data_IF_528981326138
#
_entry.id   IF_528981326138
#
_cell.length_a   1.000
_cell.length_b   1.000
_cell.length_c   1.000
_cell.angle_alpha   90.00
_cell.angle_beta   90.00
_cell.angle_gamma   90.00
#
_symmetry.space_group_name_H-M   'P 1'
#
loop_
_entity.id
_entity.type
_entity.pdbx_description
1 polymer ?
#
# COMPACT_ATOMS: atom_id res chain seq x y z
N UNK A 1 6.47 -28.50 38.63
CA UNK A 1 5.23 -27.98 37.67
C UNK A 1 6.20 -26.76 36.72
N UNK A 2 5.95 -27.34 35.68
CA UNK A 2 6.63 -26.73 34.51
C UNK A 2 5.41 -25.46 34.34
N UNK A 3 6.34 -24.39 34.36
CA UNK A 3 5.91 -23.14 33.45
C UNK A 3 5.58 -23.40 32.53
N UNK A 4 4.39 -23.69 31.62
CA UNK A 4 3.68 -23.30 30.56
C UNK A 4 4.06 -21.64 30.25
N UNK A 5 4.98 -21.66 29.52
CA UNK A 5 5.41 -20.05 28.47
C UNK A 5 4.15 -19.94 27.95
N UNK A 6 3.77 -18.73 28.57
CA UNK A 6 2.73 -18.10 28.39
C UNK A 6 3.18 -17.41 26.85
N UNK A 7 2.63 -18.21 25.48
CA UNK A 7 3.09 -17.41 24.20
C UNK A 7 2.75 -15.94 23.95
N UNK A 8 3.67 -15.05 23.70
CA UNK A 8 3.42 -13.48 23.91
C UNK A 8 2.69 -13.20 22.73
N UNK A 9 1.30 -13.39 22.38
CA UNK A 9 0.92 -13.39 21.01
C UNK A 9 0.73 -11.89 20.96
N UNK A 10 0.65 -11.35 19.83
CA UNK A 10 0.65 -10.47 19.10
C UNK A 10 -0.07 -10.08 18.04
N UNK A 11 -1.53 -9.33 17.60
CA UNK A 11 -2.65 -9.11 16.52
C UNK A 11 -1.80 -8.09 16.05
N UNK A 12 -1.89 -8.04 14.34
CA UNK A 12 -1.49 -7.17 13.49
C UNK A 12 -2.96 -7.15 12.65
N UNK A 13 -3.68 -5.85 12.60
CA UNK A 13 -4.60 -5.93 11.29
C UNK A 13 -4.17 -4.79 10.76
N UNK A 14 -4.46 -5.40 8.99
CA UNK A 14 -4.52 -4.38 8.07
C UNK A 14 -5.57 -4.17 7.51
N UNK A 15 -5.59 -3.05 7.03
CA UNK A 15 -6.70 -2.28 6.35
C UNK A 15 -6.34 -2.29 4.79
N UNK A 16 -6.51 -2.97 4.10
CA UNK A 16 -6.00 -2.69 2.76
C UNK A 16 -7.49 -2.35 2.07
N UNK A 17 -7.70 -2.21 0.72
CA UNK A 17 -8.46 -1.63 -0.50
C UNK A 17 -9.57 -2.51 -0.86
N UNK A 18 -9.45 -3.78 -0.43
CA UNK A 18 -10.32 -5.52 -0.76
C UNK A 18 -11.30 -5.67 0.40
N UNK A 19 -9.92 -5.95 1.48
CA UNK A 19 -10.41 -6.96 2.90
C UNK A 19 -9.38 -6.30 3.83
N UNK A 20 -9.94 -6.29 5.07
CA UNK A 20 -9.23 -6.13 6.61
C UNK A 20 -8.44 -7.74 6.58
N UNK A 21 -7.47 -7.48 6.53
CA UNK A 21 -6.47 -8.86 7.19
C UNK A 21 -5.83 -8.87 8.43
N UNK A 22 -6.06 -9.74 8.70
CA UNK A 22 -5.51 -9.95 10.69
C UNK A 22 -4.65 -11.24 10.93
N UNK A 23 -3.56 -10.95 11.55
CA UNK A 23 -2.46 -12.33 11.84
C UNK A 23 -2.15 -11.76 13.18
N UNK A 24 -2.14 -13.60 14.30
CA UNK A 24 -2.28 -13.16 15.43
C UNK A 24 -0.44 -13.94 15.43
N UNK A 25 0.62 -13.43 15.59
CA UNK A 25 2.45 -14.14 15.76
C UNK A 25 2.78 -14.03 17.01
N UNK A 26 3.35 -15.33 17.42
CA UNK A 26 3.94 -15.53 18.77
C UNK A 26 5.44 -14.57 18.49
N UNK A 27 6.59 -14.80 19.20
CA UNK A 27 7.81 -14.26 19.78
C UNK A 27 9.02 -14.07 18.56
N UNK A 28 8.58 -15.24 17.53
CA UNK A 28 9.34 -15.66 16.76
C UNK A 28 9.01 -15.23 15.40
N UNK A 29 8.15 -14.54 15.25
CA UNK A 29 7.21 -14.31 14.02
C UNK A 29 6.48 -15.07 12.89
N UNK A 30 5.84 -16.58 14.15
CA UNK A 30 5.36 -17.20 13.35
C UNK A 30 3.47 -16.82 13.48
N UNK A 31 3.20 -16.74 12.43
CA UNK A 31 1.74 -16.93 11.99
C UNK A 31 0.78 -17.96 12.80
N UNK A 32 0.16 -18.05 13.92
CA UNK A 32 -0.70 -18.92 14.25
C UNK A 32 -2.34 -18.84 14.17
N UNK A 33 -2.63 -17.95 13.91
CA UNK A 33 -3.62 -17.39 13.43
C UNK A 33 -4.11 -16.60 12.47
N UNK A 34 -5.11 -16.72 11.21
CA UNK A 34 -5.03 -15.55 10.22
C UNK A 34 -6.75 -15.07 10.66
N UNK A 35 -7.29 -13.87 10.05
CA UNK A 35 -8.16 -13.21 9.72
C UNK A 35 -8.59 -13.18 8.16
N UNK A 36 -9.47 -13.12 7.85
CA UNK A 36 -9.73 -12.29 6.15
C UNK A 36 -11.24 -11.88 5.89
N UNK A 37 -11.81 -10.70 6.20
CA UNK A 37 -13.05 -10.03 6.33
C UNK A 37 -12.83 -9.24 4.83
N UNK A 38 -13.09 -9.66 3.43
CA UNK A 38 -13.57 -9.10 1.92
C UNK A 38 -14.43 -7.73 2.39
N UNK A 39 -14.67 -6.61 1.87
CA UNK A 39 -15.11 -5.61 1.80
C UNK A 39 -15.38 -5.34 0.29
N UNK A 40 -15.81 -4.09 0.00
CA UNK A 40 -15.90 -3.95 -1.68
C UNK A 40 -15.13 -2.63 -1.57
N UNK A 41 -13.97 -2.51 -2.74
CA UNK A 41 -13.75 -1.22 -3.32
C UNK A 41 -14.71 -0.74 -4.02
N UNK A 42 -15.26 0.40 -4.14
CA UNK A 42 -16.41 0.82 -4.69
C UNK A 42 -15.83 1.89 -5.87
N UNK A 43 -15.96 1.76 -6.67
CA UNK A 43 -15.50 2.71 -8.34
C UNK A 43 -16.53 3.51 -9.01
N UNK A 44 -17.22 4.09 -7.71
CA UNK A 44 -18.62 5.18 -8.76
C UNK A 44 -18.54 6.09 -9.71
N UNK A 45 -17.10 6.29 -10.12
CA UNK A 45 -16.65 7.71 -11.30
C UNK A 45 -15.41 6.98 -11.63
N UNK A 46 -14.84 7.29 -12.60
CA UNK A 46 -13.49 6.88 -13.31
C UNK A 46 -12.44 7.56 -11.97
N UNK A 47 -12.51 8.79 -11.75
CA UNK A 47 -11.62 9.45 -10.89
C UNK A 47 -12.30 9.09 -9.28
N UNK A 48 -13.05 8.36 -9.10
CA UNK A 48 -13.83 7.92 -7.68
C UNK A 48 -13.27 7.04 -7.01
N UNK A 49 -12.69 6.30 -5.50
CA UNK A 49 -12.62 5.66 -5.18
C UNK A 49 -12.91 5.72 -3.78
N UNK A 50 -13.65 4.83 -3.19
CA UNK A 50 -14.55 4.67 -1.72
C UNK A 50 -14.60 4.08 -1.22
N UNK A 51 -14.59 3.50 0.55
CA UNK A 51 -14.48 2.64 0.78
C UNK A 51 -16.60 3.13 1.19
N UNK A 52 -17.06 1.80 1.89
CA UNK A 52 -17.91 1.86 3.15
C UNK A 52 -17.48 1.89 4.15
N UNK A 53 -17.45 3.13 4.76
CA UNK A 53 -16.42 3.07 6.03
C UNK A 53 -16.43 2.44 7.49
N UNK A 54 -17.98 2.47 7.38
CA UNK A 54 -18.21 1.78 8.57
C UNK A 54 -17.85 0.05 8.10
N UNK A 55 -18.42 -0.45 7.26
CA UNK A 55 -18.30 -2.16 7.08
C UNK A 55 -16.50 -2.11 7.12
N UNK A 56 -15.54 -1.64 6.50
CA UNK A 56 -13.86 -1.68 6.28
C UNK A 56 -13.70 -1.47 7.07
N UNK A 57 -13.85 0.33 7.63
CA UNK A 57 -12.69 0.39 8.64
C UNK A 57 -13.17 0.63 10.33
N UNK A 58 -14.21 0.06 10.21
CA UNK A 58 -15.06 -0.14 12.04
C UNK A 58 -15.57 -1.30 12.07
N UNK A 59 -16.40 -1.75 11.29
CA UNK A 59 -17.03 -3.12 11.45
C UNK A 59 -15.81 -4.56 11.32
N UNK A 60 -15.01 -3.92 10.09
CA UNK A 60 -14.04 -5.22 9.67
C UNK A 60 -12.56 -5.39 10.83
N UNK A 61 -12.63 -4.57 11.53
CA UNK A 61 -11.54 -4.35 12.40
C UNK A 61 -11.52 -5.21 13.53
N UNK A 62 -13.03 -5.27 13.92
CA UNK A 62 -13.70 -5.75 14.64
C UNK A 62 -14.06 -7.34 14.55
N UNK A 63 -14.41 -7.54 13.52
CA UNK A 63 -14.64 -8.72 13.16
C UNK A 63 -13.59 -9.37 12.54
N UNK A 64 -12.07 -8.88 12.32
CA UNK A 64 -10.99 -9.60 12.24
C UNK A 64 -10.73 -10.23 13.52
N UNK A 65 -10.69 -9.59 14.88
CA UNK A 65 -10.11 -9.64 15.66
C UNK A 65 -10.93 -10.71 16.73
N UNK A 66 -12.38 -10.39 16.41
CA UNK A 66 -13.25 -11.34 16.86
C UNK A 66 -12.93 -13.53 16.31
N UNK A 67 -13.00 -13.00 14.88
CA UNK A 67 -12.59 -14.50 13.90
C UNK A 67 -11.38 -14.38 14.70
N UNK A 68 -10.30 -14.07 15.29
CA UNK A 68 -9.24 -14.44 15.66
C UNK A 68 -9.26 -14.75 17.33
N UNK A 69 -10.59 -14.29 17.67
CA UNK A 69 -11.05 -14.94 19.01
C UNK A 69 -9.42 -15.13 20.24
N UNK A 70 -9.26 -13.91 20.50
CA UNK A 70 -7.64 -13.77 21.29
C UNK A 70 -7.92 -14.26 22.98
N UNK A 71 -7.31 -14.52 23.04
CA UNK A 71 -6.89 -15.29 24.37
C UNK A 71 -6.50 -14.65 25.54
N UNK A 72 -6.25 -14.72 26.58
CA UNK A 72 -5.49 -14.55 27.60
C UNK A 72 -3.74 -14.08 26.82
N UNK A 73 -3.08 -14.97 26.39
CA UNK A 73 -2.25 -14.64 25.58
C UNK A 73 -1.85 -13.42 24.85
N UNK A 74 -2.39 -12.89 24.64
CA UNK A 74 -2.74 -11.84 23.64
C UNK A 74 -2.41 -10.61 24.55
N UNK A 75 -0.83 -9.81 23.67
CA UNK A 75 -0.62 -9.07 25.00
C UNK A 75 -1.19 -7.47 24.43
N UNK A 76 -1.02 -7.37 22.52
CA UNK A 76 -1.23 -6.34 21.82
C UNK A 76 -1.93 -6.19 20.86
N UNK A 77 -2.58 -5.56 20.40
CA UNK A 77 -3.22 -5.48 18.97
C UNK A 77 -2.50 -3.94 18.37
N UNK A 78 -2.29 -4.21 17.49
CA UNK A 78 -2.17 -2.89 16.22
C UNK A 78 -2.40 -3.14 14.82
N UNK A 79 -3.41 -1.80 14.58
CA UNK A 79 -3.61 -1.24 13.29
C UNK A 79 -2.80 -0.52 12.13
N UNK A 80 -2.87 -0.95 10.81
CA UNK A 80 -1.78 -0.35 9.80
C UNK A 80 -3.32 -0.58 8.73
N UNK A 81 -2.51 0.40 7.45
CA UNK A 81 -4.17 0.85 7.23
C UNK A 81 -3.10 1.74 5.54
N UNK A 82 -4.16 1.61 4.95
CA UNK A 82 -3.35 2.41 3.27
C UNK A 82 -3.53 4.18 3.53
N UNK A 83 -3.04 4.72 2.87
CA UNK A 83 -2.92 5.93 3.03
C UNK A 83 -2.99 6.52 1.59
N UNK A 84 -3.30 8.05 1.65
CA UNK A 84 -4.56 8.87 2.65
C UNK A 84 -5.32 8.09 2.33
N UNK A 85 -6.64 8.35 3.39
CA UNK A 85 -7.56 8.09 3.84
C UNK A 85 -8.52 9.04 4.99
N UNK A 86 -9.87 9.19 4.56
CA UNK A 86 -10.61 9.72 5.57
C UNK A 86 -12.14 9.94 5.42
N UNK A 87 -12.59 9.77 6.46
CA UNK A 87 -14.11 9.69 6.22
C UNK A 87 -14.59 10.68 7.35
N UNK A 88 -15.41 11.53 7.57
CA UNK A 88 -16.50 12.26 8.76
C UNK A 88 -17.05 11.10 9.81
N UNK A 89 -16.96 11.34 10.96
CA UNK A 89 -17.69 10.73 12.10
C UNK A 89 -18.58 11.44 12.99
N UNK A 90 -19.34 10.69 13.33
CA UNK A 90 -19.97 11.00 15.18
C UNK A 90 -19.59 10.98 15.73
N UNK A 91 -20.04 11.90 17.15
CA UNK A 91 -19.32 11.70 17.92
C UNK A 91 -19.28 10.12 18.65
N UNK A 92 -20.08 9.37 18.18
CA UNK A 92 -19.68 7.88 18.80
C UNK A 92 -18.73 7.03 18.05
N UNK A 93 -18.27 7.98 16.98
CA UNK A 93 -17.28 7.80 16.22
C UNK A 93 -17.23 6.57 14.55
N UNK A 94 -18.82 6.37 14.45
CA UNK A 94 -19.63 6.23 13.41
C UNK A 94 -19.16 6.96 12.46
N UNK A 95 -18.88 6.51 10.94
CA UNK A 95 -18.70 6.82 9.67
C UNK A 95 -19.81 7.68 9.21
N UNK A 96 -20.17 8.86 8.95
CA UNK A 96 -21.04 9.74 8.51
C UNK A 96 -20.92 9.87 6.96
N UNK A 97 -19.85 9.92 6.35
CA UNK A 97 -19.42 9.84 5.22
C UNK A 97 -18.65 8.26 4.05
N UNK A 98 -18.79 8.37 2.54
CA UNK A 98 -18.14 7.17 2.30
C UNK A 98 -16.67 7.49 2.51
N UNK A 99 -15.85 6.93 2.84
CA UNK A 99 -14.10 6.51 3.25
C UNK A 99 -13.47 6.99 1.53
N UNK A 100 -12.60 7.91 1.82
CA UNK A 100 -12.25 8.55 0.41
C UNK A 100 -10.41 7.79 0.81
N UNK A 101 -10.41 7.24 -0.63
CA UNK A 101 -8.90 6.38 -0.51
C UNK A 101 -7.80 7.51 -2.04
N UNK A 102 -6.96 6.97 -1.60
CA UNK A 102 -6.12 7.61 -2.32
C UNK A 102 -5.87 7.39 -4.19
N UNK A 103 -5.74 8.73 -4.38
CA UNK A 103 -6.23 8.96 -6.16
C UNK A 103 -7.26 9.25 -6.11
N UNK A 104 -8.42 9.22 -5.03
CA UNK A 104 -9.75 9.84 -5.34
C UNK A 104 -9.81 11.37 -5.95
N UNK A 105 -10.67 12.00 -6.83
CA UNK A 105 -10.48 13.47 -7.30
C UNK A 105 -11.26 14.34 -6.68
N UNK A 106 -11.88 14.02 -5.38
CA UNK A 106 -12.90 15.09 -4.90
C UNK A 106 -11.98 15.86 -3.90
N UNK A 107 -12.60 16.89 -3.69
CA UNK A 107 -12.13 17.98 -3.30
C UNK A 107 -10.60 18.57 -4.15
N UNK A 108 -10.42 18.49 -5.09
CA UNK A 108 -9.30 19.08 -6.07
C UNK A 108 -10.36 20.16 -6.58
N UNK A 109 -9.28 20.80 -6.85
CA UNK A 109 -9.63 22.70 -7.37
C UNK A 109 -8.73 22.22 -8.90
N UNK A 110 -10.22 21.99 -9.70
CA UNK A 110 -9.55 22.86 -11.15
C UNK A 110 -8.72 23.82 -11.44
N UNK A 111 -7.39 23.77 -12.43
CA UNK A 111 -6.55 24.63 -12.36
C UNK A 111 -5.51 25.05 -10.89
N UNK A 112 -5.35 24.98 -10.06
CA UNK A 112 -4.58 24.72 -8.96
C UNK A 112 -3.27 24.15 -9.68
N UNK A 113 -2.42 24.77 -9.52
CA UNK A 113 -0.98 24.65 -10.31
C UNK A 113 -0.52 23.30 -9.89
N UNK A 114 -0.44 22.19 -10.63
CA UNK A 114 0.00 20.91 -10.79
C UNK A 114 1.40 20.89 -10.33
N UNK A 115 1.60 21.20 -9.14
CA UNK A 115 3.15 21.18 -8.53
C UNK A 115 2.95 19.45 -8.11
N UNK A 116 4.31 19.31 -9.09
CA UNK A 116 4.93 18.07 -9.04
C UNK A 116 5.51 17.34 -8.21
N UNK A 117 4.68 17.61 -6.90
CA UNK A 117 4.75 16.84 -5.48
C UNK A 117 3.88 15.94 -5.72
N UNK A 118 4.50 14.28 -5.33
CA UNK A 118 4.22 13.12 -5.28
C UNK A 118 2.65 13.14 -3.80
N UNK A 119 1.28 13.06 -4.56
CA UNK A 119 0.70 12.56 -3.23
C UNK A 119 0.34 13.49 -1.66
N UNK A 120 1.11 14.55 -1.53
CA UNK A 120 0.95 15.34 -0.51
C UNK A 120 0.20 16.13 -0.59
N UNK A 121 -1.06 16.26 -1.13
CA UNK A 121 -2.52 17.09 -1.10
C UNK A 121 -3.59 16.67 -0.94
N UNK A 122 -3.62 15.08 -1.26
CA UNK A 122 -4.80 14.85 -1.07
C UNK A 122 -5.63 14.71 -0.08
N UNK A 123 -4.95 14.45 0.98
CA UNK A 123 -5.86 14.40 2.12
C UNK A 123 -6.38 15.88 2.25
N UNK A 124 -5.44 16.59 2.14
CA UNK A 124 -5.89 18.11 2.63
C UNK A 124 -7.63 18.46 1.33
N UNK A 125 -7.24 18.02 0.04
CA UNK A 125 -8.69 17.47 -0.88
C UNK A 125 -9.49 17.11 0.02
N UNK A 126 -9.30 15.91 0.21
CA UNK A 126 -10.13 14.99 1.23
C UNK A 126 -10.87 15.62 2.47
N UNK A 127 -10.17 16.42 3.12
CA UNK A 127 -10.77 16.85 4.37
C UNK A 127 -12.07 18.49 3.88
N UNK A 128 -11.38 18.82 2.90
CA UNK A 128 -12.01 20.06 2.24
C UNK A 128 -13.47 19.46 1.35
N UNK A 129 -13.57 18.51 0.63
CA UNK A 129 -14.58 17.50 0.29
C UNK A 129 -15.67 17.45 1.48
N UNK A 130 -15.14 16.32 2.35
CA UNK A 130 -15.76 15.91 3.56
C UNK A 130 -16.03 16.48 4.77
N UNK A 131 -15.86 17.48 4.82
CA UNK A 131 -16.05 18.89 5.77
C UNK A 131 -17.79 19.66 5.16
N UNK A 132 -17.26 19.56 3.82
CA UNK A 132 -18.57 20.35 2.87
C UNK A 132 -19.98 19.34 3.28
N UNK A 133 -19.33 17.95 3.19
CA UNK A 133 -20.36 17.05 3.19
C UNK A 133 -21.28 16.38 4.10
N UNK A 134 -20.09 16.91 5.25
CA UNK A 134 -20.84 16.86 6.91
C UNK A 134 -20.30 17.82 7.67
N UNK A 135 -20.60 19.18 8.05
CA UNK A 135 -20.34 20.43 8.39
C UNK A 135 -20.27 20.42 10.00
N UNK A 136 -21.09 19.18 10.26
CA UNK A 136 -21.44 19.44 11.97
C UNK A 136 -20.71 17.73 12.45
N UNK A 137 -19.60 17.58 11.79
CA UNK A 137 -18.99 16.28 12.20
C UNK A 137 -18.30 16.41 13.51
N UNK A 138 -18.35 15.25 14.28
CA UNK A 138 -17.32 15.38 15.04
C UNK A 138 -16.21 15.32 15.45
N UNK A 139 -15.98 14.64 14.21
CA UNK A 139 -14.70 14.33 13.55
C UNK A 139 -13.98 14.28 12.46
N UNK A 140 -12.74 13.90 11.63
CA UNK A 140 -12.50 13.74 10.29
C UNK A 140 -11.47 12.56 10.15
N UNK A 141 -12.05 11.48 10.22
CA UNK A 141 -10.58 10.91 10.72
C UNK A 141 -10.04 9.67 9.61
N UNK A 142 -8.93 9.39 9.65
CA UNK A 142 -8.52 8.43 8.84
C UNK A 142 -8.92 7.09 9.29
N UNK A 143 -8.75 6.17 8.38
CA UNK A 143 -9.18 4.85 8.84
C UNK A 143 -8.58 4.00 10.02
N UNK A 144 -6.95 4.12 10.29
CA UNK A 144 -6.78 3.59 11.77
C UNK A 144 -7.11 4.41 12.75
N UNK A 145 -7.99 5.49 12.34
CA UNK A 145 -8.16 6.14 13.79
C UNK A 145 -9.82 6.08 13.97
N UNK A 146 -10.54 5.27 12.76
CA UNK A 146 -11.69 5.17 13.21
C UNK A 146 -11.59 3.31 13.58
N UNK A 147 -10.99 3.13 13.27
CA UNK A 147 -10.55 1.29 13.71
C UNK A 147 -10.16 1.31 15.20
N UNK A 148 -9.24 2.06 15.17
CA UNK A 148 -8.81 2.40 16.91
C UNK A 148 -9.42 2.67 17.62
N UNK A 149 -10.35 3.66 17.32
CA UNK A 149 -11.61 4.13 17.99
C UNK A 149 -12.78 3.03 18.20
N UNK A 150 -12.85 2.45 17.26
CA UNK A 150 -14.10 1.07 17.37
C UNK A 150 -13.20 0.14 18.24
N UNK A 151 -12.09 0.02 18.45
CA UNK A 151 -11.45 -1.30 19.22
C UNK A 151 -11.15 -0.86 21.09
N UNK A 152 -10.98 0.04 20.97
CA UNK A 152 -10.65 0.79 22.48
C UNK A 152 -10.91 2.24 22.89
N UNK A 153 -11.78 2.99 21.63
CA UNK A 153 -12.27 4.49 22.28
C UNK A 153 -11.17 5.65 21.86
N UNK A 154 -10.56 5.25 21.11
CA UNK A 154 -9.03 5.96 21.06
C UNK A 154 -9.01 6.40 20.08
N UNK A 155 -9.30 7.92 19.47
CA UNK A 155 -9.32 8.52 17.77
C UNK A 155 -7.64 9.07 17.40
N UNK A 156 -7.09 7.78 17.62
CA UNK A 156 -5.58 8.32 17.35
C UNK A 156 -5.22 7.16 16.32
N UNK A 157 -3.94 8.25 14.87
CA UNK A 157 -3.07 7.41 14.35
C UNK A 157 -1.71 7.59 14.63
N UNK A 158 -0.80 6.94 13.87
CA UNK A 158 0.28 6.90 13.58
C UNK A 158 1.24 8.33 13.17
N UNK A 159 2.43 8.08 13.84
CA UNK A 159 3.17 9.70 12.96
C UNK A 159 3.28 9.62 11.38
N UNK A 160 3.52 8.45 10.97
CA UNK A 160 3.59 7.85 9.52
C UNK A 160 2.60 8.52 8.91
N UNK A 161 1.48 7.93 9.57
CA UNK A 161 0.01 8.43 8.48
C UNK A 161 -0.48 9.58 8.81
N UNK A 162 -0.10 10.39 9.83
CA UNK A 162 -0.27 11.89 9.89
C UNK A 162 0.76 12.42 8.99
N UNK A 163 1.91 11.79 8.43
CA UNK A 163 2.92 12.62 7.74
C UNK A 163 2.50 12.31 6.02
N UNK A 164 1.51 11.80 5.79
CA UNK A 164 1.19 11.78 4.50
C UNK A 164 -0.47 12.74 4.37
N UNK A 165 -0.52 13.30 5.32
CA UNK A 165 -1.71 14.61 5.34
C UNK A 165 -1.04 16.28 5.35
N UNK A 166 0.27 16.05 5.15
CA UNK A 166 0.51 17.33 4.35
C UNK A 166 0.00 17.89 3.70
N UNK A 167 -0.39 19.50 3.11
CA UNK A 167 -0.02 20.26 4.27
C UNK A 167 -0.95 20.42 5.98
N UNK A 168 -1.73 19.55 5.81
CA UNK A 168 -2.44 19.52 6.83
C UNK A 168 -1.96 19.81 8.55
N UNK A 169 -0.94 18.19 8.46
CA UNK A 169 0.50 17.80 9.25
C UNK A 169 1.83 18.26 8.75
N UNK A 170 2.51 18.60 9.64
CA UNK A 170 4.08 19.41 9.52
C UNK A 170 4.56 19.12 10.70
N UNK A 171 5.88 19.50 11.01
CA UNK A 171 7.05 18.92 11.84
C UNK A 171 6.31 19.31 13.42
N UNK A 172 5.46 20.23 13.43
CA UNK A 172 4.77 20.91 14.77
C UNK A 172 3.50 20.74 15.28
N UNK A 173 3.04 19.49 14.33
CA UNK A 173 1.66 18.69 14.78
C UNK A 173 0.85 19.20 13.09
N UNK A 174 -0.87 19.36 13.62
CA UNK A 174 -1.59 19.78 12.94
C UNK A 174 -1.58 20.89 12.93
N UNK A 175 -1.84 21.72 11.51
CA UNK A 175 -1.84 23.09 11.06
C UNK A 175 -3.14 23.88 11.19
N UNK A 176 -3.29 24.10 11.84
CA UNK A 176 -4.78 24.82 12.37
C UNK A 176 -5.01 25.72 10.78
N UNK A 177 -4.51 26.17 10.67
CA UNK A 177 -4.96 27.71 9.54
C UNK A 177 -5.14 26.64 8.34
N UNK A 178 -4.15 25.49 7.96
CA UNK A 178 -4.42 24.33 6.81
C UNK A 178 -5.80 23.69 6.90
N UNK A 179 -6.09 23.32 8.01
CA UNK A 179 -7.36 23.04 8.34
C UNK A 179 -8.26 23.87 8.37
N UNK A 180 -8.47 25.10 9.13
CA UNK A 180 -9.55 26.14 8.81
C UNK A 180 -10.10 26.57 6.90
N UNK A 181 -8.84 26.54 6.77
CA UNK A 181 -9.11 26.73 5.33
C UNK A 181 -9.76 25.55 4.46
N UNK A 182 -9.91 24.66 5.32
CA UNK A 182 -10.69 23.26 4.60
C UNK A 182 -12.02 23.12 4.99
N UNK A 183 -12.02 23.75 6.24
CA UNK A 183 -13.58 23.93 6.96
C UNK A 183 -13.92 22.80 8.27
N UNK A 184 -12.62 22.38 8.60
CA UNK A 184 -12.27 21.87 9.62
C UNK A 184 -11.52 22.49 10.75
N UNK A 185 -11.81 21.99 12.14
CA UNK A 185 -10.61 22.46 13.33
C UNK A 185 -9.63 21.38 13.38
N UNK A 186 -8.71 21.72 14.73
CA UNK A 186 -7.54 20.81 14.94
C UNK A 186 -8.38 19.75 15.69
N UNK A 187 -9.20 19.83 16.90
CA UNK A 187 -9.54 19.03 18.11
C UNK A 187 -10.62 17.64 17.27
N UNK A 188 -11.09 17.96 15.73
CA UNK A 188 -12.08 17.30 14.90
C UNK A 188 -11.16 16.38 14.38
N UNK A 189 -9.79 16.46 14.44
CA UNK A 189 -8.98 15.31 13.85
C UNK A 189 -8.21 14.55 14.88
N UNK A 190 -7.47 13.32 14.48
CA UNK A 190 -7.13 12.10 15.59
C UNK A 190 -5.88 13.08 15.84
N UNK A 191 -5.57 12.31 17.35
CA UNK A 191 -4.17 12.38 18.01
C UNK A 191 -3.14 11.85 17.48
N UNK A 192 -2.15 12.49 17.47
CA UNK A 192 -0.95 11.69 17.01
C UNK A 192 0.02 11.17 17.24
N UNK A 193 0.62 9.95 17.35
CA UNK A 193 1.28 8.81 18.06
C UNK A 193 2.67 8.47 17.70
N UNK A 194 3.45 7.92 18.48
CA UNK A 194 5.09 7.82 17.60
C UNK A 194 4.60 6.06 17.83
N UNK A 195 4.92 5.56 16.05
CA UNK A 195 4.77 4.20 16.08
C UNK A 195 5.82 3.37 17.17
N UNK A 196 4.61 2.17 16.87
CA UNK A 196 4.84 1.05 18.35
C UNK A 196 4.77 1.89 19.73
N UNK A 197 3.91 2.87 19.69
CA UNK A 197 3.90 3.01 21.32
C UNK A 197 2.44 2.78 21.70
N UNK A 198 2.34 2.61 23.30
CA UNK A 198 1.33 2.19 23.50
C UNK A 198 0.04 3.59 23.74
N UNK A 199 -0.88 3.33 22.75
CA UNK A 199 -2.43 4.62 22.75
C UNK A 199 -3.31 4.27 23.73
N UNK A 200 -3.74 2.81 24.20
CA UNK A 200 -5.10 2.34 24.97
C UNK A 200 -4.63 0.99 25.26
N UNK A 201 -6.20 0.55 25.53
CA UNK A 201 -6.60 -0.80 25.65
C UNK A 201 -7.48 -1.24 24.90
N UNK A 202 -7.33 -2.31 24.34
CA UNK A 202 -8.49 -3.13 23.10
C UNK A 202 -9.73 -3.41 24.56
N UNK A 203 -11.13 -3.18 24.65
CA UNK A 203 -11.66 -3.44 25.11
C UNK A 203 -12.45 -4.40 25.00
N UNK A 204 -12.22 -5.63 26.26
CA UNK A 204 -13.17 -6.66 26.53
C UNK A 204 -11.60 -7.68 26.48
N UNK A 205 -10.62 -7.24 25.85
CA UNK A 205 -9.24 -8.41 25.85
C UNK A 205 -8.70 -8.06 27.14
N UNK A 206 -8.31 -6.56 27.34
CA UNK A 206 -7.23 -6.12 28.50
C UNK A 206 -5.98 -6.31 27.60
N UNK A 207 -5.83 -6.61 26.32
CA UNK A 207 -4.23 -6.07 25.24
C UNK A 207 -4.60 -4.96 25.34
N UNK A 208 -2.82 -4.48 25.49
CA UNK A 208 -2.62 -2.90 24.59
C UNK A 208 -2.78 -2.67 23.02
N UNK A 209 -3.82 -1.56 22.95
CA UNK A 209 -3.61 -1.12 21.38
C UNK A 209 -2.61 0.01 21.23
N UNK A 210 -2.02 -0.69 19.89
CA UNK A 210 -0.41 -0.28 19.77
C UNK A 210 -0.92 0.90 18.91
N UNK A 211 0.22 2.01 18.90
CA UNK A 211 0.04 2.99 17.68
C UNK A 211 0.78 1.87 16.30
N UNK A 212 -0.26 1.87 15.42
CA UNK A 212 0.41 1.03 14.09
C UNK A 212 1.52 1.93 13.11
N UNK A 213 1.42 1.76 11.84
CA UNK A 213 2.18 2.48 10.94
C UNK A 213 1.36 2.36 9.51
N UNK A 214 1.57 3.02 8.78
CA UNK A 214 1.25 2.97 7.40
C UNK A 214 1.54 1.51 6.73
N UNK A 215 0.56 0.57 5.82
CA UNK A 215 0.68 -0.30 5.25
C UNK A 215 2.38 -0.80 4.96
N UNK A 216 2.37 -0.25 3.67
CA UNK A 216 3.95 -0.05 3.38
C UNK A 216 4.80 0.42 4.34
N UNK A 217 4.79 0.37 5.49
CA UNK A 217 6.17 1.03 6.40
C UNK A 217 6.00 -0.59 6.94
N UNK A 218 4.83 -1.15 7.91
CA UNK A 218 4.71 -2.09 8.26
C UNK A 218 5.08 -3.65 7.62
N UNK A 219 4.86 -3.37 6.00
CA UNK A 219 5.74 -4.73 5.06
C UNK A 219 6.71 -4.05 5.37
N UNK A 220 7.52 -3.51 5.21
CA UNK A 220 8.92 -2.97 5.07
C UNK A 220 9.40 -3.53 6.84
N UNK A 221 8.75 -3.58 7.46
CA UNK A 221 9.88 -3.61 8.71
C UNK A 221 9.65 -5.22 8.83
N UNK A 222 9.16 -6.32 8.24
CA UNK A 222 9.23 -7.56 8.25
C UNK A 222 9.43 -8.50 6.66
N UNK A 223 10.09 -7.37 5.49
CA UNK A 223 10.65 -7.48 4.59
C UNK A 223 11.89 -8.14 4.27
N UNK A 224 12.83 -7.45 5.93
CA UNK A 224 14.31 -7.52 6.01
C UNK A 224 14.85 -6.95 4.34
N UNK A 225 14.58 -5.83 3.52
CA UNK A 225 14.63 -5.25 2.57
C UNK A 225 16.29 -4.23 3.31
N UNK A 226 16.39 -4.30 3.86
CA UNK A 226 17.54 -2.83 4.56
C UNK A 226 18.81 -2.56 4.64
N UNK A 227 19.49 -3.85 3.53
CA UNK A 227 20.94 -3.54 3.07
C UNK A 227 20.86 -2.52 1.76
N UNK A 228 21.86 -2.01 1.29
CA UNK A 228 22.01 -1.11 0.15
C UNK A 228 21.91 -1.69 -1.20
N UNK A 229 21.34 -1.72 -1.90
CA UNK A 229 20.76 -2.30 -2.77
C UNK A 229 19.86 -3.43 -2.76
N UNK A 230 18.99 -3.45 -1.55
CA UNK A 230 18.17 -4.35 -1.58
C UNK A 230 16.74 -3.55 -2.36
N UNK A 231 16.07 -3.86 -3.00
CA UNK A 231 14.81 -4.13 -3.47
C UNK A 231 13.43 -4.46 -2.72
N UNK A 232 12.58 -4.07 -2.32
CA UNK A 232 11.26 -4.16 -1.85
C UNK A 232 10.21 -3.98 -3.20
N UNK A 233 9.95 -4.90 -3.47
CA UNK A 233 8.47 -5.14 -4.48
C UNK A 233 7.22 -5.22 -3.81
N UNK A 234 6.13 -4.64 -3.24
CA UNK A 234 5.13 -4.77 -2.82
C UNK A 234 3.88 -4.89 -3.80
N UNK A 235 3.20 -5.91 -3.77
CA UNK A 235 2.61 -6.62 -4.80
C UNK A 235 1.05 -6.57 -4.03
N UNK A 236 0.49 -5.16 -3.98
CA UNK A 236 -0.93 -4.76 -3.56
C UNK A 236 -1.62 -4.13 -4.23
N UNK A 237 -2.98 -3.80 -4.72
CA UNK A 237 -3.70 -3.53 -5.13
C UNK A 237 -3.01 -2.20 -5.78
N UNK A 238 -1.56 -1.28 -5.52
CA UNK A 238 -1.31 -0.60 -5.95
C UNK A 238 0.66 -1.77 -6.23
N UNK A 239 1.15 -1.03 -6.82
CA UNK A 239 2.82 -1.91 -7.16
C UNK A 239 3.29 -0.64 -6.23
N UNK A 240 4.24 -1.27 -5.32
CA UNK A 240 5.16 -0.53 -4.86
C UNK A 240 6.42 -0.96 -4.70
N UNK A 241 7.63 0.30 -5.75
CA UNK A 241 9.03 -0.12 -5.59
C UNK A 241 9.64 0.56 -4.79
N UNK A 242 10.45 -0.37 -3.86
CA UNK A 242 11.56 0.93 -2.71
C UNK A 242 12.79 0.26 -2.66
N UNK A 243 13.88 0.89 -3.40
CA UNK A 243 15.49 0.63 -3.41
C UNK A 243 16.06 1.15 -2.28
N UNK A 244 16.87 0.58 -1.17
CA UNK A 244 17.57 0.63 -0.20
C UNK A 244 18.72 1.56 -0.42
N UNK A 245 19.38 2.78 0.58
CA UNK A 245 20.13 3.26 -0.24
C UNK A 245 20.70 4.34 1.18
N UNK A 246 21.86 3.66 1.33
CA UNK A 246 22.89 4.48 2.83
C UNK A 246 22.91 5.97 2.06
N UNK A 247 23.00 6.93 1.27
CA UNK A 247 22.72 8.18 0.84
C UNK A 247 21.27 7.94 0.18
N UNK A 248 20.76 9.77 0.50
CA UNK A 248 19.68 9.90 -0.11
C UNK A 248 20.03 11.44 -1.38
N UNK A 249 19.29 10.81 -1.92
CA UNK A 249 19.63 12.06 -2.80
C UNK A 249 18.28 11.54 -3.92
N UNK A 250 18.13 12.96 -4.20
CA UNK A 250 16.69 13.62 -4.91
C UNK A 250 16.63 12.90 -6.85
N UNK A 251 15.77 11.74 -6.85
CA UNK A 251 15.56 11.44 -8.20
C UNK A 251 14.44 12.24 -8.92
N UNK A 252 14.65 12.76 -10.03
CA UNK A 252 13.35 13.55 -10.88
C UNK A 252 12.68 12.04 -10.73
N UNK A 253 10.87 12.42 -10.72
CA UNK A 253 10.24 11.31 -10.57
C UNK A 253 10.09 10.18 -9.80
N UNK A 254 10.91 10.09 -8.78
CA UNK A 254 11.02 9.50 -7.45
C UNK A 254 10.92 9.88 -6.38
N UNK A 255 10.24 9.05 -5.27
CA UNK A 255 9.90 9.85 -4.17
C UNK A 255 11.56 9.37 -3.78
N UNK A 256 12.28 9.69 -2.61
CA UNK A 256 13.24 9.65 -1.37
C UNK A 256 12.88 9.95 -0.14
N UNK A 257 12.64 8.98 0.43
CA UNK A 257 11.93 9.00 1.74
C UNK A 257 12.92 8.60 2.96
N UNK A 258 12.26 8.79 4.34
CA UNK A 258 13.72 7.82 5.00
C UNK A 258 13.13 6.68 5.17
N UNK A 259 13.99 5.54 5.34
CA UNK A 259 13.42 3.77 6.06
C UNK A 259 13.68 3.63 7.42
N UNK A 260 13.13 2.61 7.67
CA UNK A 260 13.07 2.35 9.05
C UNK A 260 14.18 1.99 9.81
N UNK A 261 15.64 1.25 8.94
CA UNK A 261 16.44 0.95 9.34
C UNK A 261 17.43 2.50 9.52
N UNK A 262 17.94 2.62 10.53
CA UNK A 262 18.92 3.71 10.83
C UNK A 262 19.83 4.06 9.70
N UNK A 263 19.54 5.05 9.48
CA UNK A 263 20.53 6.09 8.62
C UNK A 263 20.78 5.15 7.07
N UNK A 264 19.94 4.51 7.01
CA UNK A 264 19.23 4.72 5.12
C UNK A 264 18.04 5.60 4.94
N UNK A 265 17.57 5.28 3.34
CA UNK A 265 16.94 6.10 2.78
C UNK A 265 16.39 4.60 1.61
N UNK A 266 15.47 5.35 1.43
CA UNK A 266 14.50 4.74 0.24
C UNK A 266 14.21 5.32 -0.92
N UNK A 267 14.64 4.77 -2.10
CA UNK A 267 14.21 5.78 -3.22
C UNK A 267 13.45 4.78 -4.35
N UNK A 268 12.01 5.23 -5.19
CA UNK A 268 11.46 4.80 -5.30
C UNK A 268 9.85 5.16 -5.26
N UNK A 269 8.77 4.49 -5.71
CA UNK A 269 7.50 4.80 -5.17
C UNK A 269 6.35 4.19 -5.28
N UNK A 270 5.26 4.66 -5.91
CA UNK A 270 3.74 3.66 -6.14
C UNK A 270 3.90 3.70 -7.11
N UNK A 271 2.75 2.40 -7.78
CA UNK A 271 2.29 2.41 -9.22
C UNK A 271 1.21 2.02 -9.20
N UNK A 272 0.55 2.48 -10.48
CA UNK A 272 -0.87 2.11 -10.30
C UNK A 272 -1.02 0.72 -11.32
N UNK A 273 0.00 0.02 -11.76
CA UNK A 273 0.42 -0.69 -12.90
C UNK A 273 -0.06 -2.11 -11.68
N UNK A 274 -0.05 -2.52 -10.19
CA UNK A 274 -0.51 -3.25 -9.58
C UNK A 274 -1.63 -4.10 -9.38
N UNK A 275 -2.15 -4.44 -8.62
CA UNK A 275 -3.19 -5.65 -8.21
C UNK A 275 -4.61 -5.25 -8.76
N UNK A 276 -4.64 -3.97 -8.83
CA UNK A 276 -6.10 -3.29 -9.27
C UNK A 276 -6.22 -3.26 -11.04
N UNK A 277 -5.03 -2.95 -11.92
CA UNK A 277 -4.87 -3.02 -13.35
C UNK A 277 -4.92 -4.42 -13.85
N UNK A 278 -4.11 -5.46 -12.66
CA UNK A 278 -4.19 -7.18 -13.50
C UNK A 278 -5.74 -7.62 -12.62
N UNK A 279 -6.60 -7.27 -11.78
CA UNK A 279 -7.75 -7.58 -11.96
C UNK A 279 -8.37 -6.93 -12.90
N UNK A 280 -8.65 -6.28 -13.25
CA UNK A 280 -9.05 -5.04 -14.45
C UNK A 280 -8.92 -5.95 -15.90
N UNK A 281 -8.00 -6.46 -15.91
CA UNK A 281 -7.55 -7.00 -17.01
C UNK A 281 -8.01 -8.55 -17.25
N UNK A 282 -7.90 -9.62 -16.37
CA UNK A 282 -8.73 -10.47 -15.90
C UNK A 282 -10.12 -10.25 -16.01
N UNK A 283 -11.32 -9.27 -15.40
CA UNK A 283 -12.19 -9.27 -16.01
C UNK A 283 -12.31 -9.07 -17.70
N UNK A 284 -11.68 -8.26 -18.06
CA UNK A 284 -11.76 -7.37 -19.41
C UNK A 284 -11.71 -8.50 -20.81
N UNK A 285 -10.32 -9.35 -20.46
CA UNK A 285 -9.61 -10.02 -21.19
C UNK A 285 -10.17 -11.60 -21.27
N UNK A 286 -10.72 -11.94 -19.91
CA UNK A 286 -11.00 -13.27 -19.86
C UNK A 286 -10.08 -14.36 -19.33
N UNK A 287 -10.35 -15.90 -19.69
CA UNK A 287 -9.61 -16.62 -18.95
C UNK A 287 -8.25 -16.84 -20.35
N UNK A 288 -7.46 -17.14 -20.24
CA UNK A 288 -6.27 -17.56 -20.88
C UNK A 288 -4.55 -17.88 -19.58
N UNK A 289 -4.09 -19.05 -19.67
CA UNK A 289 -2.73 -19.32 -18.96
C UNK A 289 -1.67 -18.44 -19.73
N UNK A 290 -1.10 -17.05 -18.90
CA UNK A 290 -0.20 -16.65 -19.39
C UNK A 290 1.32 -17.28 -19.25
N UNK A 291 1.38 -18.56 -18.88
CA UNK A 291 2.60 -19.11 -18.78
C UNK A 291 2.69 -20.25 -19.63
N UNK A 292 2.01 -20.04 -20.89
CA UNK A 292 1.55 -21.34 -22.06
C UNK A 292 2.18 -20.45 -23.35
N UNK A 293 2.53 -19.00 -23.36
CA UNK A 293 2.86 -18.43 -24.44
C UNK A 293 4.08 -18.13 -24.77
N UNK A 294 3.96 -18.17 -26.31
CA UNK A 294 5.59 -17.90 -26.84
C UNK A 294 6.38 -16.43 -26.41
N UNK A 295 7.73 -16.72 -26.22
CA UNK A 295 7.98 -15.45 -25.74
C UNK A 295 7.61 -14.21 -27.01
N UNK A 296 8.09 -14.44 -28.36
CA UNK A 296 7.83 -13.47 -29.05
C UNK A 296 6.34 -12.91 -29.45
N UNK A 297 5.47 -13.46 -29.01
CA UNK A 297 4.04 -13.44 -29.07
C UNK A 297 2.96 -12.81 -28.09
N UNK A 298 4.08 -11.76 -27.66
CA UNK A 298 3.24 -11.12 -26.37
C UNK A 298 3.43 -9.93 -27.05
N UNK A 299 2.27 -8.94 -27.15
CA UNK A 299 2.08 -7.59 -26.94
C UNK A 299 2.91 -6.25 -26.02
N UNK A 300 2.84 -5.17 -26.18
CA UNK A 300 3.08 -4.33 -25.36
C UNK A 300 2.06 -3.65 -24.87
N UNK A 301 2.43 -3.65 -23.32
CA UNK A 301 1.31 -2.62 -22.59
C UNK A 301 1.33 -1.50 -21.87
N UNK A 302 1.60 -0.35 -21.95
CA UNK A 302 1.74 0.88 -21.18
C UNK A 302 0.29 0.54 -19.83
N UNK A 303 0.29 0.45 -18.94
CA UNK A 303 -0.35 0.02 -17.69
C UNK A 303 -1.47 0.89 -17.51
N UNK A 304 -1.33 2.57 -17.53
CA UNK A 304 -1.81 3.63 -16.92
C UNK A 304 -3.70 3.83 -17.16
N UNK A 305 -4.21 2.81 -16.89
CA UNK A 305 -5.78 2.58 -17.29
C UNK A 305 -6.39 3.59 -16.23
N UNK A 306 -5.32 4.40 -15.24
CA UNK A 306 -6.43 5.16 -14.21
C UNK A 306 -5.14 6.30 -13.94
N UNK A 307 -4.34 6.87 -14.87
CA UNK A 307 -3.42 7.72 -14.92
C UNK A 307 -2.03 7.04 -14.01
N UNK A 308 -0.77 7.83 -13.67
CA UNK A 308 -0.33 7.10 -13.54
C UNK A 308 0.73 7.98 -11.94
N UNK A 309 1.24 7.79 -10.85
CA UNK A 309 2.21 8.40 -10.25
C UNK A 309 3.51 8.17 -10.79
N UNK A 310 4.46 7.41 -9.72
CA UNK A 310 5.77 7.47 -10.17
C UNK A 310 6.27 6.87 -11.50
N UNK A 311 6.74 6.76 -12.50
CA UNK A 311 7.69 8.06 -12.16
C UNK A 311 6.73 9.53 -12.93
N UNK A 312 6.15 9.56 -13.33
CA UNK A 312 5.23 10.44 -14.27
C UNK A 312 4.25 11.65 -13.35
N UNK A 313 3.92 11.26 -12.34
CA UNK A 313 3.48 12.07 -11.92
C UNK A 313 1.85 12.33 -12.70
N UNK A 314 1.14 11.82 -13.64
CA UNK A 314 0.56 12.45 -14.77
C UNK A 314 -1.05 11.79 -14.37
N UNK A 315 -1.95 12.50 -13.62
CA UNK A 315 -3.00 11.32 -13.90
C UNK A 315 -3.87 11.67 -15.01
N UNK A 316 -4.14 11.98 -15.87
CA UNK A 316 -4.72 11.80 -17.22
C UNK A 316 -3.49 10.81 -17.89
N UNK A 317 -3.04 10.10 -17.34
CA UNK A 317 -2.43 9.28 -18.77
C UNK A 317 -2.90 8.00 -18.32
N UNK A 318 -2.82 7.34 -19.86
CA UNK A 318 -4.02 6.40 -20.20
C UNK A 318 -3.04 5.44 -20.81
N UNK A 319 -3.92 4.06 -20.19
CA UNK A 319 -3.09 2.95 -20.99
C UNK A 319 -3.15 2.79 -22.53
N UNK A 320 -2.06 2.29 -22.84
CA UNK A 320 -1.84 1.69 -24.45
C UNK A 320 -1.50 0.26 -24.95
N UNK A 321 -2.24 0.11 -25.42
CA UNK A 321 -1.77 -1.24 -25.91
C UNK A 321 -1.61 -1.64 -27.60
N UNK A 322 0.38 -2.12 -27.41
CA UNK A 322 0.47 -1.84 -28.44
C UNK A 322 0.90 -2.65 -29.44
N UNK A 323 1.19 -3.29 -30.61
CA UNK A 323 1.77 -4.28 -31.70
C UNK A 323 0.58 -5.67 -31.29
N UNK A 324 -0.20 -5.35 -31.39
CA UNK A 324 -1.48 -6.24 -31.40
C UNK A 324 -1.79 -6.44 -33.12
N UNK A 325 -1.87 -8.09 -33.01
CA UNK A 325 -2.99 -8.09 -34.26
C UNK A 325 -3.09 -9.91 -33.74
N UNK A 326 -3.83 -10.29 -35.22
CA UNK A 326 -4.46 -11.50 -35.07
C UNK A 326 -4.20 -12.76 -34.32
N UNK A 327 -3.26 -12.45 -34.25
CA UNK A 327 -2.25 -14.10 -33.88
C UNK A 327 -2.35 -14.16 -31.47
N UNK A 328 -2.61 -12.99 -31.44
CA UNK A 328 -3.03 -12.38 -29.94
C UNK A 328 -4.29 -13.41 -29.38
N UNK A 329 -4.22 -13.83 -28.29
CA UNK A 329 -5.12 -14.41 -27.36
C UNK A 329 -5.12 -14.28 -25.88
N UNK A 330 -6.26 -14.23 -25.38
CA UNK A 330 -6.40 -14.00 -23.77
C UNK A 330 -4.90 -14.05 -22.94
N UNK A 331 -4.39 -15.62 -23.29
CA UNK A 331 -3.20 -15.73 -22.83
C UNK A 331 -2.14 -14.66 -23.25
N UNK A 332 -2.29 -14.36 -24.31
CA UNK A 332 -1.01 -13.36 -24.50
C UNK A 332 -1.12 -11.67 -23.58
N UNK A 333 -2.67 -11.02 -23.78
CA UNK A 333 -2.60 -9.84 -23.40
C UNK A 333 -2.44 -10.38 -21.80
N UNK A 334 -2.75 -11.20 -20.93
CA UNK A 334 -2.66 -11.68 -19.74
C UNK A 334 -1.21 -11.76 -19.08
N UNK A 335 -0.50 -11.88 -20.23
CA UNK A 335 1.31 -11.85 -20.33
C UNK A 335 1.22 -11.10 -20.20
N UNK A 336 0.95 -9.72 -21.17
CA UNK A 336 1.43 -8.52 -21.52
C UNK A 336 1.16 -7.89 -20.52
N UNK A 337 0.01 -8.07 -19.83
CA UNK A 337 -0.20 -7.17 -18.28
C UNK A 337 0.52 -7.09 -17.33
N UNK A 338 1.01 -9.22 -16.89
CA UNK A 338 1.84 -9.45 -16.20
C UNK A 338 3.17 -8.75 -16.62
N UNK A 339 3.96 -8.68 -17.65
CA UNK A 339 5.11 -7.83 -18.00
C UNK A 339 5.14 -6.41 -17.74
N UNK A 340 3.62 -5.90 -18.00
CA UNK A 340 3.80 -4.31 -18.03
C UNK A 340 4.09 -4.33 -16.77
N UNK A 341 3.41 -4.15 -15.79
CA UNK A 341 3.80 -4.38 -14.15
C UNK A 341 5.26 -4.59 -13.42
N UNK A 342 5.95 -5.75 -14.32
CA UNK A 342 7.35 -6.20 -14.35
C UNK A 342 8.28 -5.23 -14.57
N UNK A 343 7.57 -4.51 -15.92
CA UNK A 343 8.17 -3.18 -16.42
C UNK A 343 8.45 -2.08 -15.55
N UNK A 344 7.72 -1.96 -15.05
CA UNK A 344 7.26 -0.62 -14.17
C UNK A 344 8.06 -0.90 -12.62
N UNK A 345 8.56 -2.23 -12.41
CA UNK A 345 9.36 -2.45 -11.46
C UNK A 345 10.85 -2.36 -11.76
N UNK A 346 11.35 -2.83 -12.93
CA UNK A 346 13.00 -2.57 -13.76
C UNK A 346 12.89 -0.78 -13.98
N UNK A 347 11.87 -0.11 -14.81
CA UNK A 347 12.04 0.77 -14.67
C UNK A 347 12.54 1.60 -13.62
N UNK A 348 11.20 1.61 -12.42
CA UNK A 348 11.85 2.52 -10.88
C UNK A 348 13.60 1.94 -10.31
N UNK A 349 13.39 0.92 -10.56
CA UNK A 349 14.91 0.57 -9.91
C UNK A 349 15.48 0.66 -10.80
N UNK A 350 15.84 1.24 -12.37
CA UNK A 350 16.73 1.83 -12.93
C UNK A 350 17.02 3.07 -13.17
N UNK A 351 15.80 3.77 -12.62
CA UNK A 351 15.60 5.21 -12.20
C UNK A 351 16.16 5.57 -10.95
N UNK A 352 16.39 4.67 -10.26
CA UNK A 352 16.90 4.57 -8.81
C UNK A 352 18.33 5.18 -8.79
N UNK A 353 18.56 4.24 -9.76
CA UNK A 353 20.63 4.18 -10.01
C UNK A 353 21.39 4.05 -9.00
N UNK A 354 20.57 3.27 -8.28
CA UNK A 354 21.10 2.19 -7.31
C UNK A 354 21.72 1.00 -7.63
N UNK A 355 22.55 0.53 -7.31
CA UNK A 355 23.36 -1.13 -7.84
C UNK A 355 22.25 -1.97 -7.18
N UNK A 356 21.65 -3.25 -7.60
CA UNK A 356 20.85 -3.92 -6.94
C UNK A 356 21.89 -5.39 -6.48
N UNK A 357 21.23 -5.46 -4.99
CA UNK A 357 21.38 -6.73 -4.57
C UNK A 357 20.72 -7.71 -4.95
N UNK A 358 19.67 -7.87 -4.11
CA UNK A 358 18.03 -8.52 -4.63
C UNK A 358 16.85 -8.09 -4.79
N UNK A 359 16.09 -8.83 -4.67
CA UNK A 359 14.90 -8.13 -5.08
C UNK A 359 13.87 -9.12 -3.91
N UNK A 360 13.04 -8.87 -3.18
CA UNK A 360 12.01 -9.14 -2.19
C UNK A 360 10.76 -8.68 -2.13
N UNK A 361 9.92 -9.83 -2.99
CA UNK A 361 8.74 -9.52 -3.19
C UNK A 361 7.40 -9.97 -2.04
N UNK A 362 6.57 -8.64 -1.67
CA UNK A 362 5.73 -9.30 -0.20
C UNK A 362 4.24 -8.84 -1.17
N UNK A 363 3.23 -8.89 -0.06
CA UNK A 363 1.82 -8.73 -0.17
C UNK A 363 1.11 -9.52 -1.12
N UNK A 364 -0.01 -9.75 -0.74
CA UNK A 364 -1.26 -10.79 -1.64
C UNK A 364 -1.12 -11.04 -2.96
N UNK A 365 -0.43 -9.90 -3.57
CA UNK A 365 -0.25 -10.15 -5.32
C UNK A 365 1.35 -11.40 -5.32
N UNK A 366 1.58 -11.84 -4.42
CA UNK A 366 2.84 -12.48 -4.49
C UNK A 366 2.43 -14.26 -4.59
N UNK A 367 1.28 -14.36 -4.59
CA UNK A 367 0.30 -15.51 -4.83
C UNK A 367 0.58 -15.86 -6.31
N UNK A 368 -0.03 -14.97 -7.05
CA UNK A 368 -0.09 -14.80 -8.76
C UNK A 368 1.15 -15.25 -8.94
N UNK A 369 1.42 -16.60 -9.44
CA UNK A 369 2.49 -17.06 -10.09
C UNK A 369 2.90 -16.45 -11.24
N UNK A 370 2.37 -16.39 -12.30
CA UNK A 370 3.22 -15.49 -13.45
C UNK A 370 3.49 -13.91 -13.22
N UNK A 371 2.52 -13.22 -12.50
CA UNK A 371 3.30 -12.00 -12.25
C UNK A 371 4.70 -11.99 -11.17
N UNK A 372 4.76 -12.94 -10.35
CA UNK A 372 6.04 -13.29 -9.89
C UNK A 372 6.96 -13.76 -11.01
N UNK A 373 6.71 -14.45 -11.93
CA UNK A 373 7.51 -14.63 -12.95
C UNK A 373 8.26 -13.71 -13.96
N UNK A 374 6.78 -12.73 -14.28
CA UNK A 374 7.05 -11.55 -14.87
C UNK A 374 7.99 -10.81 -14.54
N UNK A 375 7.77 -10.50 -12.58
CA UNK A 375 9.11 -9.74 -12.63
C UNK A 375 10.26 -10.31 -13.03
N UNK A 376 10.65 -11.04 -12.15
CA UNK A 376 11.88 -12.02 -12.51
C UNK A 376 12.54 -11.82 -13.92
N UNK A 377 11.57 -12.26 -14.82
CA UNK A 377 11.60 -11.89 -16.36
C UNK A 377 12.04 -10.50 -16.75
N UNK A 378 11.32 -9.83 -16.28
CA UNK A 378 11.58 -8.06 -16.85
C UNK A 378 12.54 -7.43 -16.25
N UNK A 379 12.82 -7.97 -14.53
CA UNK A 379 14.42 -7.35 -14.14
C UNK A 379 15.42 -8.21 -14.84
N UNK A 380 14.99 -9.58 -15.14
CA UNK A 380 16.70 -10.46 -15.28
C UNK A 380 16.85 -10.47 -14.23
N UNK A 381 16.61 -10.87 -13.35
CA UNK A 381 17.44 -11.18 -11.59
C UNK A 381 16.10 -12.32 -10.56
N UNK A 382 16.46 -13.08 -10.01
CA UNK A 382 16.13 -13.61 -9.01
C UNK A 382 15.01 -12.81 -8.19
N UNK A 383 13.51 -13.29 -7.90
CA UNK A 383 13.22 -12.76 -6.70
C UNK A 383 12.57 -13.42 -5.79
N UNK A 384 13.10 -13.07 -4.27
CA UNK A 384 12.88 -14.03 -3.35
C UNK A 384 11.04 -13.37 -2.73
N UNK A 385 10.74 -14.56 -2.87
CA UNK A 385 8.90 -14.28 -2.50
C UNK A 385 8.90 -14.50 -1.31
N UNK A 386 8.77 -13.19 -0.05
CA UNK A 386 8.16 -13.54 1.32
C UNK A 386 6.79 -14.46 1.63
N UNK A 387 7.52 -15.49 2.73
CA UNK A 387 6.49 -16.52 2.87
C UNK A 387 5.36 -16.34 3.63
N UNK A 388 4.63 -14.95 4.16
CA UNK A 388 3.90 -13.87 5.02
C UNK A 388 3.57 -13.01 3.73
N UNK A 389 1.98 -13.33 3.40
CA UNK A 389 1.77 -13.01 2.20
C UNK A 389 0.61 -11.49 2.94
N UNK A 390 0.47 -11.58 4.06
CA UNK A 390 -0.24 -10.46 5.16
C UNK A 390 1.21 -9.87 6.12
N UNK A 391 2.12 -9.14 4.94
CA UNK A 391 3.42 -8.74 5.31
C UNK A 391 2.61 -7.41 6.63
N UNK A 392 2.05 -6.42 5.99
CA UNK A 392 1.46 -5.50 6.81
C UNK A 392 1.11 -5.91 8.29
N UNK A 393 0.07 -6.89 7.94
CA UNK A 393 -0.58 -7.23 9.25
C UNK A 393 0.53 -7.89 10.06
N UNK A 394 1.55 -8.53 9.53
CA UNK A 394 2.59 -9.00 10.55
C UNK A 394 3.70 -8.12 11.11
N UNK A 395 3.90 -6.85 10.10
CA UNK A 395 4.20 -5.57 10.70
C UNK A 395 3.43 -4.82 11.67
N UNK A 396 2.42 -4.75 11.89
CA UNK A 396 1.73 -4.17 12.58
C UNK A 396 2.11 -4.68 14.05
N UNK A 397 1.89 -6.28 13.65
CA UNK A 397 2.20 -7.19 15.22
C UNK A 397 3.25 -7.08 16.09
N UNK A 398 4.32 -6.75 14.86
CA UNK A 398 5.58 -6.15 15.30
C UNK A 398 5.50 -5.16 16.21
N UNK A 399 4.95 -4.39 15.68
CA UNK A 399 4.78 -2.85 16.73
C UNK A 399 3.85 -2.69 17.77
N UNK A 400 3.02 -3.99 17.79
CA UNK A 400 2.41 -4.02 19.02
C UNK A 400 3.27 -4.94 20.32
N UNK A 401 4.05 -5.84 19.99
CA UNK A 401 5.15 -6.33 20.37
C UNK A 401 5.88 -4.99 21.18
N UNK A 402 6.34 -4.11 20.35
CA UNK A 402 7.33 -2.83 20.73
C UNK A 402 6.64 -1.76 22.01
N UNK A 403 4.79 -1.97 21.91
CA UNK A 403 3.81 -1.24 22.50
C UNK A 403 4.01 -2.13 23.73
N UNK A 404 3.76 -3.57 24.13
CA UNK A 404 3.84 -4.57 25.10
C UNK A 404 5.24 -4.49 25.70
N UNK A 405 6.49 -3.75 25.08
CA UNK A 405 7.79 -3.41 25.81
C UNK A 405 8.37 -4.98 26.03
N UNK A 406 8.05 -5.71 24.69
CA UNK A 406 8.52 -7.62 24.65
C UNK A 406 9.56 -6.99 23.86
N UNK A 407 9.83 -6.16 22.86
CA UNK A 407 11.16 -5.32 21.94
C UNK A 407 11.84 -4.13 21.99
N UNK A 408 12.37 -3.75 22.10
CA UNK A 408 12.85 -2.63 21.87
C UNK A 408 13.36 -1.62 20.91
N UNK A 409 13.68 -2.48 19.64
CA UNK A 409 14.12 -1.44 18.24
C UNK A 409 13.27 -2.72 17.34
N UNK A 410 12.81 -1.50 16.52
CA UNK A 410 12.37 -1.76 15.40
C UNK A 410 13.33 -2.52 14.14
N UNK A 411 14.41 -2.54 14.37
CA UNK A 411 15.08 -3.60 13.51
C UNK A 411 15.42 -5.09 14.00
N UNK A 412 14.61 -5.07 15.15
CA UNK A 412 14.51 -6.41 15.75
C UNK A 412 13.99 -7.50 14.39
N UNK A 413 12.66 -6.72 14.25
CA UNK A 413 11.59 -7.05 13.02
C UNK A 413 12.20 -8.09 11.84
N UNK A 414 13.38 -7.71 11.20
CA UNK A 414 13.92 -8.72 10.44
C UNK A 414 14.34 -10.00 10.62
N UNK A 415 14.41 -10.62 12.03
CA UNK A 415 14.58 -11.71 12.45
C UNK A 415 12.92 -12.58 12.15
N UNK A 416 11.72 -12.01 11.54
CA UNK A 416 10.72 -12.40 11.09
C UNK A 416 10.52 -12.70 9.57
N UNK A 417 11.80 -11.51 9.00
CA UNK A 417 11.62 -12.03 7.47
C UNK A 417 11.51 -13.12 7.20
N UNK A 418 10.89 -13.99 6.24
CA UNK A 418 11.26 -15.54 5.60
C UNK A 418 11.16 -15.18 4.44
N UNK A 419 12.05 -16.24 3.70
CA UNK A 419 11.61 -16.27 2.32
C UNK A 419 10.83 -17.97 1.72
N UNK A 420 9.63 -17.63 1.33
CA UNK A 420 8.72 -18.86 1.02
C UNK A 420 9.57 -19.86 -0.38
N UNK A 421 10.13 -18.85 -1.85
CA UNK A 421 10.57 -19.54 -2.63
C UNK A 421 11.45 -18.19 -3.37
N UNK A 422 12.25 -18.70 -3.97
CA UNK A 422 12.96 -17.92 -5.08
C UNK A 422 12.08 -18.29 -6.74
N UNK A 423 12.20 -17.35 -7.25
CA UNK A 423 12.02 -17.19 -8.78
C UNK A 423 12.30 -16.69 -9.93
N UNK A 424 13.21 -17.55 -10.40
CA UNK A 424 14.44 -17.10 -11.53
C UNK A 424 13.90 -16.68 -12.64
N UNK A 425 14.63 -15.61 -13.41
CA UNK A 425 14.06 -15.34 -14.37
C UNK A 425 14.35 -16.61 -15.74
N UNK A 426 13.64 -16.85 -16.30
CA UNK A 426 13.58 -17.86 -17.38
C UNK A 426 14.46 -17.03 -18.34
N UNK A 427 15.77 -17.73 -18.96
CA UNK A 427 16.52 -17.41 -20.09
C UNK A 427 15.52 -17.20 -21.67
N UNK A 428 15.08 -18.01 -21.86
CA UNK A 428 14.34 -18.35 -22.93
C UNK A 428 13.48 -16.85 -23.14
N UNK A 429 13.46 -15.84 -22.22
CA UNK A 429 12.59 -14.55 -22.47
C UNK A 429 13.26 -13.57 -22.59
N UNK A 430 14.88 -13.44 -21.78
CA UNK A 430 15.36 -12.58 -21.87
C UNK A 430 15.68 -11.93 -23.27
N UNK A 431 15.58 -12.13 -24.59
CA UNK A 431 15.73 -10.98 -25.78
C UNK A 431 14.43 -10.74 -25.90
N UNK A 432 13.14 -11.23 -25.81
CA UNK A 432 11.78 -10.67 -26.09
C UNK A 432 11.50 -9.78 -25.49
N UNK A 433 11.89 -9.72 -23.89
CA UNK A 433 11.70 -8.75 -22.66
C UNK A 433 12.41 -7.75 -22.86
N UNK A 434 14.16 -7.49 -23.51
CA UNK A 434 14.57 -6.43 -23.86
C UNK A 434 13.74 -5.35 -25.26
N UNK A 435 13.53 -6.56 -26.04
CA UNK A 435 12.79 -5.80 -26.99
C UNK A 435 11.38 -4.94 -26.79
N UNK A 436 10.89 -5.59 -26.08
CA UNK A 436 9.47 -5.04 -24.92
C UNK A 436 9.45 -3.94 -24.20
N UNK A 437 10.96 -4.31 -23.42
CA UNK A 437 10.92 -3.14 -22.29
C UNK A 437 11.31 -1.54 -23.00
N UNK A 438 11.96 -1.99 -24.22
CA UNK A 438 12.67 -0.72 -25.35
C UNK A 438 10.98 0.04 -25.77
N UNK A 439 10.46 -0.82 -26.38
CA UNK A 439 9.25 -0.29 -26.62
C UNK A 439 8.09 0.09 -25.46
N UNK A 440 8.51 -0.53 -24.85
CA UNK A 440 7.50 0.02 -23.15
C UNK A 440 7.82 1.25 -23.04
N UNK A 441 9.28 1.69 -22.77
CA UNK A 441 9.56 2.73 -22.57
C UNK A 441 9.52 3.92 -23.90
N UNK A 442 9.46 3.46 -25.19
CA UNK A 442 8.93 4.42 -25.88
C UNK A 442 7.49 4.84 -25.43
N UNK A 443 6.37 4.29 -25.40
CA UNK A 443 5.53 4.52 -24.92
C UNK A 443 4.48 4.97 -23.78
N UNK A 444 5.73 4.84 -22.69
CA UNK A 444 6.04 5.62 -21.70
C UNK A 444 6.23 7.50 -22.00
N UNK A 445 6.97 7.46 -23.34
CA UNK A 445 7.47 9.21 -23.69
C UNK A 445 6.51 9.52 -23.91
N UNK A 446 5.29 8.95 -24.53
CA UNK A 446 4.37 9.57 -25.64
C UNK A 446 3.62 10.08 -24.35
N UNK A 447 3.61 11.62 -24.68
CA UNK A 447 2.21 11.99 -23.68
C UNK A 447 0.94 11.81 -24.46
N UNK A 448 0.16 11.28 -23.95
CA UNK A 448 -1.30 11.10 -23.87
C UNK A 448 -1.84 12.22 -24.37
N UNK A 449 -2.32 13.02 -25.19
CA UNK A 449 -3.08 14.14 -25.96
C UNK A 449 -4.30 14.02 -25.48
N UNK A 450 -4.82 14.57 -23.99
CA UNK A 450 -5.69 15.08 -23.71
C UNK A 450 -6.59 14.89 -25.36
N UNK A 451 -7.71 13.93 -25.10
CA UNK A 451 -8.83 14.10 -26.10
C UNK A 451 -9.57 15.08 -26.07
N UNK A 452 -9.41 16.25 -26.21
CA UNK A 452 -10.49 17.36 -26.19
C UNK A 452 -11.83 16.81 -25.99
N UNK A 453 -12.81 17.27 -25.04
CA UNK A 453 -13.64 16.87 -24.75
C UNK A 453 -14.69 17.23 -26.05
N UNK A 454 -15.37 16.07 -26.87
CA UNK A 454 -16.26 16.73 -28.36
C UNK A 454 -17.66 17.18 -27.08
N UNK A 455 -17.31 18.77 -27.61
CA UNK A 455 -18.47 19.28 -27.23
C UNK A 455 -19.59 18.86 -28.47
N UNK A 456 -20.45 18.07 -27.52
CA UNK A 456 -22.08 18.38 -27.95
C UNK A 456 -22.96 19.01 -28.26
#
# INVERSE_FOLDING_TARGET
MTRVSRKDITIGIDIGSTAVKAVAADADGQVTARAHIPHQLRVPAPDRLEHDADEAWRRGPLAALEQLAPGPDVRAVAVSAMVPSLTAVDSAGRPLTPGLLYGDGRGRVPGADQQPLPALGEAAEFLRWTAAQAPNAAGYWAAPAVANHALAGEAVIDVSTAATAFPLYGVTGWNAAACADRGATVEQLPRVADIGTSVGQVRGTGAILASGAVDAICEQIVADADHDGDVLVLCGTTLIVWTTVSEARQVPGLWTIPHTALGKSKIGGASNAGGLFLGWVDRVVGPGDPMTVEPRRVPVWSPYIRGERTPFHDPDRRAILDALDLTHDAASLRRAAYEASGFVVRQLVELSGAPVSRIVASGGGTRIRPWMQAIADATGRPVEVSAVAEGAALGAAFLGRMAAGLETSIADAARWASTERIVEPDPAWAAAIEDRYGRFLELGSQRSGAIPPVAF
#
